data_IF_268758656101
#
_entry.id   IF_268758656101
#
_cell.length_a   1.000
_cell.length_b   1.000
_cell.length_c   1.000
_cell.angle_alpha   90.00
_cell.angle_beta   90.00
_cell.angle_gamma   90.00
#
_symmetry.space_group_name_H-M   'P 1'
#
loop_
_entity.id
_entity.type
_entity.pdbx_description
1 polymer ?
#
# COMPACT_ATOMS: atom_id res chain seq x y z
N UNK A 1 -16.44 26.68 -16.20
CA UNK A 1 -17.35 25.59 -15.59
C UNK A 1 -16.67 25.54 -14.64
N UNK A 2 -17.86 25.43 -13.29
CA UNK A 2 -17.47 25.32 -12.14
C UNK A 2 -16.88 24.03 -11.45
N UNK A 3 -16.18 23.49 -10.79
CA UNK A 3 -15.58 22.75 -10.02
C UNK A 3 -16.40 21.76 -9.47
N UNK A 4 -17.09 20.88 -9.51
CA UNK A 4 -18.09 20.30 -8.39
C UNK A 4 -17.28 20.26 -6.99
N UNK A 5 -18.05 20.48 -6.33
CA UNK A 5 -17.73 19.78 -4.52
C UNK A 5 -18.04 18.88 -4.46
N UNK A 6 -16.72 18.14 -4.22
CA UNK A 6 -16.44 16.89 -3.22
C UNK A 6 -17.51 16.77 -2.57
N UNK A 7 -18.59 15.56 -2.95
CA UNK A 7 -19.31 15.31 -2.07
C UNK A 7 -18.64 14.07 -1.28
N UNK A 8 -19.29 14.37 0.02
CA UNK A 8 -19.03 13.33 1.24
C UNK A 8 -19.65 11.79 0.77
N UNK A 9 -19.86 11.34 -0.70
CA UNK A 9 -20.39 9.76 -1.18
C UNK A 9 -19.17 9.38 -1.92
N UNK A 10 -18.17 10.25 -2.59
CA UNK A 10 -17.12 9.50 -3.21
C UNK A 10 -15.80 9.23 -2.60
N UNK A 11 -15.55 9.23 -1.18
CA UNK A 11 -14.91 8.08 -0.59
C UNK A 11 -15.28 7.18 0.06
N UNK A 12 -16.41 7.42 0.66
CA UNK A 12 -17.38 6.25 0.82
C UNK A 12 -17.57 5.16 -0.02
N UNK A 13 -17.90 5.33 -1.51
CA UNK A 13 -18.11 4.42 -2.17
C UNK A 13 -16.84 3.83 -2.86
N UNK A 14 -15.51 5.07 -2.99
CA UNK A 14 -14.80 4.37 -3.36
C UNK A 14 -14.04 3.39 -1.89
N UNK A 15 -13.65 3.42 -1.01
CA UNK A 15 -14.17 2.42 -0.18
C UNK A 15 -14.86 1.27 -0.23
N UNK A 16 -16.01 1.31 -0.60
CA UNK A 16 -17.16 -0.19 -0.67
C UNK A 16 -16.25 -0.41 -1.90
N UNK A 17 -16.02 0.09 -3.26
CA UNK A 17 -15.57 -0.46 -4.63
C UNK A 17 -14.11 -1.39 -3.93
N UNK A 18 -13.41 -0.88 -3.00
CA UNK A 18 -12.16 -1.60 -2.77
C UNK A 18 -12.03 -2.84 -1.81
N UNK A 19 -13.21 -2.66 -1.08
CA UNK A 19 -13.69 -3.85 -0.32
C UNK A 19 -14.26 -4.99 -0.92
N UNK A 20 -14.73 -4.67 -2.07
CA UNK A 20 -15.18 -5.93 -2.61
C UNK A 20 -14.56 -6.52 -3.59
N UNK A 21 -12.82 -6.19 -3.65
CA UNK A 21 -12.09 -6.71 -4.45
C UNK A 21 -11.99 -7.66 -3.71
N UNK A 22 -10.84 -9.23 -4.38
CA UNK A 22 -10.51 -9.93 -3.60
C UNK A 22 -9.66 -10.03 -2.41
N UNK A 23 -10.02 -10.22 -1.45
CA UNK A 23 -8.92 -9.85 0.04
C UNK A 23 -7.38 -10.37 -0.02
N UNK A 24 -6.60 -10.21 0.26
CA UNK A 24 -5.01 -10.29 0.38
C UNK A 24 -5.41 -11.93 1.01
N UNK A 25 -6.39 -12.07 2.23
CA UNK A 25 -6.40 -13.09 3.46
C UNK A 25 -7.15 -14.62 2.50
N UNK A 26 -7.67 -13.95 1.64
CA UNK A 26 -8.35 -15.06 0.32
C UNK A 26 -7.27 -15.50 -0.96
N UNK A 27 -6.28 -14.60 -1.27
CA UNK A 27 -5.57 -14.60 -1.70
C UNK A 27 -4.41 -15.39 -1.45
N UNK A 28 -3.74 -15.39 0.10
CA UNK A 28 -2.61 -16.16 0.83
C UNK A 28 -3.55 -17.18 0.63
N UNK A 29 -4.64 -17.57 1.43
CA UNK A 29 -4.90 -18.99 1.58
C UNK A 29 -5.14 -19.73 0.47
N UNK A 30 -5.08 -18.98 -0.97
CA UNK A 30 -5.13 -19.39 -2.32
C UNK A 30 -3.61 -20.07 -2.52
N UNK A 31 -2.81 -19.23 -2.41
CA UNK A 31 -1.61 -19.33 -2.38
C UNK A 31 -1.14 -20.83 -1.65
N UNK A 32 -1.46 -20.66 -0.80
CA UNK A 32 -1.12 -21.71 0.25
C UNK A 32 -1.31 -22.91 -0.36
N UNK A 33 -2.61 -23.15 -0.81
CA UNK A 33 -3.39 -24.89 -0.91
C UNK A 33 -2.41 -25.05 -2.31
N UNK A 34 -1.49 -24.06 -3.41
CA UNK A 34 -1.16 -24.38 -4.90
C UNK A 34 0.26 -24.40 -4.80
N UNK A 35 0.76 -24.78 -3.37
CA UNK A 35 2.45 -24.75 -3.24
C UNK A 35 2.84 -25.13 -4.39
N UNK A 36 4.07 -24.29 -4.87
CA UNK A 36 4.91 -24.59 -6.19
C UNK A 36 4.50 -24.14 -7.36
N UNK A 37 3.13 -23.60 -8.11
CA UNK A 37 2.79 -23.17 -8.98
C UNK A 37 3.43 -21.60 -9.73
N UNK A 38 3.15 -21.00 -8.26
CA UNK A 38 2.70 -19.32 -8.33
C UNK A 38 3.71 -18.53 -8.17
N UNK A 39 4.97 -19.19 -7.51
CA UNK A 39 5.67 -18.12 -7.27
C UNK A 39 6.39 -17.16 -7.57
N UNK A 40 6.44 -17.38 -9.50
CA UNK A 40 6.77 -16.22 -10.18
C UNK A 40 5.73 -15.60 -10.89
N UNK A 41 4.42 -15.74 -10.59
CA UNK A 41 3.24 -15.41 -11.58
C UNK A 41 3.09 -14.36 -10.75
N UNK A 42 3.24 -13.94 -9.61
CA UNK A 42 3.02 -12.47 -8.53
C UNK A 42 3.84 -11.12 -9.09
N UNK A 43 5.19 -11.26 -9.84
CA UNK A 43 5.58 -10.13 -10.37
C UNK A 43 5.69 -10.09 -11.91
N UNK A 44 4.98 -10.85 -12.60
CA UNK A 44 4.43 -10.59 -13.41
C UNK A 44 3.11 -9.90 -13.97
N UNK A 45 2.31 -10.26 -13.11
CA UNK A 45 0.86 -9.26 -12.75
C UNK A 45 1.30 -8.17 -12.12
N UNK A 46 2.14 -8.23 -10.83
CA UNK A 46 2.44 -6.70 -10.09
C UNK A 46 3.08 -5.86 -11.25
N UNK A 47 3.77 -6.23 -12.32
CA UNK A 47 4.59 -5.43 -12.93
C UNK A 47 3.62 -5.01 -14.44
N UNK A 48 2.10 -5.96 -14.81
CA UNK A 48 1.32 -5.42 -15.62
C UNK A 48 -0.43 -4.62 -14.58
N UNK A 49 0.00 -4.78 -13.71
CA UNK A 49 -0.72 -4.16 -12.85
C UNK A 49 -0.42 -2.41 -12.53
N UNK A 50 1.37 -2.03 -12.30
CA UNK A 50 1.77 -0.52 -12.85
C UNK A 50 2.18 -0.56 -13.90
N UNK A 51 2.37 -1.25 -14.95
CA UNK A 51 2.01 -0.47 -16.31
C UNK A 51 0.08 -0.05 -16.48
N UNK A 52 -0.60 -0.89 -15.52
CA UNK A 52 -1.94 -0.22 -16.00
C UNK A 52 -2.25 1.36 -15.17
N UNK A 53 -1.33 1.63 -14.22
CA UNK A 53 -1.59 2.53 -13.67
C UNK A 53 -0.27 3.79 -14.57
N UNK A 54 0.24 3.50 -15.25
CA UNK A 54 0.98 4.18 -15.84
C UNK A 54 2.29 4.49 -14.67
N UNK A 55 2.74 3.53 -14.15
CA UNK A 55 3.74 3.44 -13.52
C UNK A 55 4.96 2.63 -13.94
N UNK A 56 6.04 3.36 -14.34
CA UNK A 56 7.65 2.49 -15.00
C UNK A 56 8.07 2.02 -13.92
N UNK A 57 8.57 0.63 -13.86
CA UNK A 57 9.44 -0.05 -13.04
C UNK A 57 10.71 0.62 -12.31
N UNK A 58 11.34 1.51 -13.54
CA UNK A 58 12.49 2.19 -13.61
C UNK A 58 12.04 3.51 -12.76
N UNK A 59 10.82 3.61 -12.23
CA UNK A 59 10.45 4.76 -11.15
C UNK A 59 10.28 4.10 -9.39
N UNK A 60 10.00 3.02 -9.80
CA UNK A 60 10.34 2.48 -8.77
C UNK A 60 11.79 2.03 -8.08
N UNK A 61 12.02 1.73 -8.71
CA UNK A 61 14.08 1.43 -8.47
C UNK A 61 14.63 2.55 -8.05
N UNK A 62 14.35 3.35 -8.62
CA UNK A 62 15.22 5.06 -8.00
C UNK A 62 14.29 5.22 -6.80
N UNK A 63 13.40 4.20 -5.95
CA UNK A 63 13.09 4.64 -4.46
C UNK A 63 14.12 4.23 -3.52
N UNK A 64 13.90 4.51 -2.62
CA UNK A 64 15.16 3.90 -1.56
C UNK A 64 14.02 3.37 -0.49
N UNK A 65 13.88 2.32 -0.81
CA UNK A 65 12.93 1.17 -0.09
C UNK A 65 13.61 0.68 1.04
N UNK A 66 12.89 0.47 2.51
CA UNK A 66 12.86 -0.10 3.76
C UNK A 66 12.39 -1.44 3.75
N UNK A 67 12.32 -2.68 3.36
CA UNK A 67 10.80 -3.37 3.19
C UNK A 67 11.20 -4.20 4.44
N UNK A 68 10.27 -4.07 5.73
CA UNK A 68 10.33 -4.92 7.25
C UNK A 68 9.35 -5.89 6.85
N UNK A 69 9.51 -7.25 6.79
CA UNK A 69 9.34 -8.99 6.79
C UNK A 69 8.93 -9.32 8.49
N UNK A 70 8.20 -10.46 8.84
CA UNK A 70 8.33 -10.71 9.81
C UNK A 70 7.17 -11.30 10.21
N UNK A 71 6.88 -12.31 11.41
CA UNK A 71 5.45 -12.23 12.15
C UNK A 71 5.04 -11.17 12.94
N UNK A 72 5.85 -10.60 13.84
CA UNK A 72 5.71 -9.84 14.91
C UNK A 72 6.49 -8.45 14.57
N UNK A 73 5.82 -6.91 14.99
CA UNK A 73 6.79 -5.96 15.37
C UNK A 73 6.83 -5.25 13.81
N UNK A 74 6.42 -5.64 12.92
CA UNK A 74 6.77 -4.70 11.22
C UNK A 74 6.30 -3.56 11.54
N UNK A 75 5.09 -3.32 12.10
CA UNK A 75 4.49 -1.90 12.49
C UNK A 75 4.72 -0.88 13.04
N UNK A 76 5.67 -1.06 14.56
CA UNK A 76 6.11 -0.48 15.13
C UNK A 76 7.66 -0.68 14.47
N UNK A 77 8.30 -1.14 14.28
CA UNK A 77 9.60 -1.25 13.20
C UNK A 77 9.31 -0.22 12.44
N UNK A 78 8.25 -0.21 11.55
CA UNK A 78 7.96 0.52 10.19
C UNK A 78 8.09 2.44 11.01
N UNK A 79 7.18 2.30 11.94
CA UNK A 79 6.76 3.50 11.97
C UNK A 79 7.58 4.21 13.38
N UNK A 80 8.87 3.78 14.28
CA UNK A 80 9.92 3.81 14.37
C UNK A 80 10.64 4.49 13.38
N UNK A 81 11.43 3.49 12.51
CA UNK A 81 11.81 3.86 11.03
C UNK A 81 11.63 5.18 10.38
N UNK A 82 10.38 4.78 10.05
CA UNK A 82 9.95 6.35 9.43
C UNK A 82 10.26 7.83 9.91
N UNK A 83 9.45 7.56 11.78
CA UNK A 83 9.58 8.62 13.05
C UNK A 83 11.13 9.46 12.95
N UNK A 84 12.10 8.15 12.84
CA UNK A 84 13.85 8.68 12.89
C UNK A 84 14.01 8.66 11.51
N UNK A 85 13.87 9.00 10.32
CA UNK A 85 14.31 9.32 8.70
C UNK A 85 13.27 11.04 8.82
N UNK A 86 12.15 11.01 9.35
CA UNK A 86 11.60 12.37 8.86
C UNK A 86 12.44 12.91 10.00
N UNK A 87 12.44 12.84 11.09
CA UNK A 87 13.11 13.87 12.26
C UNK A 87 14.74 14.56 11.47
N UNK A 88 15.13 13.46 10.89
CA UNK A 88 16.76 13.60 10.43
C UNK A 88 16.41 14.76 9.01
N UNK A 89 15.36 15.04 8.76
CA UNK A 89 14.65 15.58 7.45
C UNK A 89 14.62 15.30 5.76
N UNK A 90 14.59 13.76 5.95
CA UNK A 90 14.03 13.23 4.56
C UNK A 90 12.80 13.08 4.16
N UNK A 91 12.18 13.18 3.31
CA UNK A 91 11.10 13.15 2.65
C UNK A 91 10.62 11.48 3.24
N UNK A 92 9.83 11.11 3.70
CA UNK A 92 9.35 9.76 4.03
C UNK A 92 7.85 9.41 3.53
N UNK A 93 7.82 8.38 2.85
CA UNK A 93 6.82 7.53 2.83
C UNK A 93 6.66 6.12 3.69
N UNK A 94 5.22 5.81 4.25
CA UNK A 94 5.03 5.05 5.24
C UNK A 94 4.14 4.26 4.80
N UNK A 95 3.68 2.83 4.27
CA UNK A 95 2.83 1.49 3.90
C UNK A 95 2.59 0.59 5.19
N UNK A 96 1.58 0.47 5.85
CA UNK A 96 1.17 -0.62 7.19
C UNK A 96 -0.24 -1.10 6.63
N UNK A 97 -0.35 -2.37 7.16
CA UNK A 97 -1.58 -3.18 6.56
C UNK A 97 -1.78 -3.85 8.24
N UNK A 98 -2.64 -3.82 8.95
CA UNK A 98 -4.18 -3.24 8.48
C UNK A 98 -4.30 -2.03 8.82
N UNK A 99 -5.14 -1.50 9.12
CA UNK A 99 -5.29 -0.23 9.31
C UNK A 99 -7.00 -0.37 11.02
N UNK A 100 -6.44 0.76 11.60
CA UNK A 100 -7.62 0.61 13.15
C UNK A 100 -8.82 1.49 12.54
N UNK A 101 -8.68 2.28 11.95
CA UNK A 101 -10.25 3.59 11.97
C UNK A 101 -10.58 3.72 10.47
N UNK A 102 -9.30 3.93 9.64
CA UNK A 102 -9.66 4.18 8.31
C UNK A 102 -8.78 3.88 7.87
N UNK A 103 -9.31 3.88 6.02
CA UNK A 103 -8.33 3.29 4.95
C UNK A 103 -7.04 4.03 5.04
N UNK A 104 -7.32 5.40 5.22
CA UNK A 104 -6.20 6.21 4.64
C UNK A 104 -5.05 6.08 5.90
N UNK A 105 -4.94 5.70 6.97
CA UNK A 105 -3.92 5.44 7.74
C UNK A 105 -3.11 4.45 7.01
N UNK A 106 -3.14 3.37 6.66
CA UNK A 106 -2.31 2.95 5.64
C UNK A 106 -1.12 3.30 4.82
N UNK A 107 -1.09 4.45 4.35
CA UNK A 107 -0.70 5.27 3.41
C UNK A 107 0.22 6.42 4.17
N UNK A 108 0.97 6.86 4.74
CA UNK A 108 1.21 7.99 5.14
C UNK A 108 2.48 8.78 4.67
N UNK A 109 2.72 9.84 4.37
CA UNK A 109 3.66 10.89 3.47
C UNK A 109 3.86 12.20 4.67
N UNK A 110 5.30 12.03 5.04
CA UNK A 110 5.89 12.84 5.95
C UNK A 110 5.26 12.46 7.37
N UNK A 111 4.11 11.62 8.06
CA UNK A 111 4.31 11.62 9.01
C UNK A 111 2.33 11.78 9.32
N UNK A 112 1.23 11.76 7.73
CA UNK A 112 0.50 12.46 7.92
C UNK A 112 -0.16 11.26 6.70
N UNK A 113 -1.31 10.75 7.39
CA UNK A 113 -2.58 10.23 6.38
C UNK A 113 -2.57 10.66 5.19
N UNK A 114 -2.68 10.13 3.99
CA UNK A 114 -3.14 11.18 3.24
C UNK A 114 -4.60 11.10 2.58
N UNK A 115 -4.91 12.43 1.97
CA UNK A 115 -5.63 13.09 2.05
C UNK A 115 -6.68 12.83 0.77
#
# INVERSE_FOLDING_TARGET
MATPALTNNSYETAVSQLNALQSNAATIQMLRKKRGFFQGANLVETAAFMERCNIKLDDVDKLNVIHVSGTKGKGSTCAFTESILRRLGYKTGFYSSPHLVHVRERIRINGRPFE
#
